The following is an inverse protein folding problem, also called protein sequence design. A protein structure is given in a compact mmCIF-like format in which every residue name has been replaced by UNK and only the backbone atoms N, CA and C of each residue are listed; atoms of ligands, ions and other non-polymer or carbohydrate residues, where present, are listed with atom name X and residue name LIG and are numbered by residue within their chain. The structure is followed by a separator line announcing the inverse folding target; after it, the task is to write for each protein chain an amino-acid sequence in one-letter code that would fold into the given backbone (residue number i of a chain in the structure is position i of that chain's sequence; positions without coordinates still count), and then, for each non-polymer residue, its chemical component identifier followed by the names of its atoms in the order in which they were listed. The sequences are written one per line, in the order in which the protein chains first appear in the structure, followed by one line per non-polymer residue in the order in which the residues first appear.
data_IF_655334259851
#
_entry.id   IF_655334259851
#
_cell.length_a   1.000
_cell.length_b   1.000
_cell.length_c   1.000
_cell.angle_alpha   90.00
_cell.angle_beta   90.00
_cell.angle_gamma   90.00
#
_symmetry.space_group_name_H-M   'P 1'
#
loop_
_entity.id
_entity.type
_entity.pdbx_description
1 polymer ?
#
# COMPACT_ATOMS: atom_id res chain seq x y z
N UNK A 1 1.63 9.92 -29.81
CA UNK A 1 0.59 10.30 -29.74
C UNK A 1 0.37 9.49 -28.47
N UNK A 2 0.01 10.10 -27.08
CA UNK A 2 0.25 9.08 -25.69
C UNK A 2 -1.42 8.09 -25.75
N UNK A 3 -0.95 6.81 -25.22
CA UNK A 3 -1.68 5.65 -25.24
C UNK A 3 -1.33 5.36 -23.81
N UNK A 4 -2.53 4.65 -23.22
CA UNK A 4 -2.43 4.13 -21.98
C UNK A 4 -2.76 2.25 -21.84
N UNK A 5 -2.54 1.51 -21.20
CA UNK A 5 -2.81 0.19 -21.00
C UNK A 5 -4.07 0.18 -19.97
N UNK A 6 -4.95 -0.45 -20.17
CA UNK A 6 -6.01 -0.67 -19.12
C UNK A 6 -6.35 -2.20 -19.41
N UNK A 7 -7.07 -2.19 -18.24
CA UNK A 7 -7.60 -3.73 -17.77
C UNK A 7 -9.43 -3.75 -17.65
N UNK A 8 -9.93 -4.07 -18.01
CA UNK A 8 -11.76 -4.65 -18.34
C UNK A 8 -11.73 -5.92 -17.50
N UNK A 9 -12.39 -6.78 -16.64
CA UNK A 9 -12.95 -7.88 -16.19
C UNK A 9 -14.52 -7.96 -15.81
N UNK A 10 -14.55 -8.99 -16.87
CA UNK A 10 -16.04 -9.43 -16.17
C UNK A 10 -16.21 -10.25 -15.57
N UNK A 11 -16.94 -10.72 -14.10
CA UNK A 11 -17.11 -11.80 -13.62
C UNK A 11 -18.05 -12.63 -13.74
N UNK A 12 -17.52 -13.88 -12.95
CA UNK A 12 -18.81 -14.72 -13.39
C UNK A 12 -20.30 -14.77 -13.72
N UNK A 13 -20.49 -13.93 -13.08
CA UNK A 13 -22.11 -13.37 -13.19
C UNK A 13 -22.57 -12.39 -14.27
N UNK A 14 -21.29 -11.97 -14.95
CA UNK A 14 -21.71 -11.18 -15.93
C UNK A 14 -21.09 -11.47 -17.30
N UNK A 15 -20.80 -13.08 -17.54
CA UNK A 15 -20.36 -13.42 -18.65
C UNK A 15 -21.57 -13.82 -20.16
N UNK A 16 -22.57 -13.34 -19.56
CA UNK A 16 -23.87 -13.87 -20.24
C UNK A 16 -23.60 -12.62 -21.45
N UNK A 17 -22.52 -11.61 -21.50
CA UNK A 17 -22.57 -10.07 -21.58
C UNK A 17 -21.21 -10.16 -22.02
N UNK A 18 -20.00 -11.29 -22.06
CA UNK A 18 -19.01 -11.11 -22.45
C UNK A 18 -18.63 -10.41 -23.80
N UNK A 19 -19.27 -10.95 -24.86
CA UNK A 19 -19.48 -11.22 -26.22
C UNK A 19 -19.53 -9.95 -26.67
N UNK A 20 -20.93 -8.64 -25.99
CA UNK A 20 -21.08 -7.59 -25.89
C UNK A 20 -20.17 -6.63 -26.02
N UNK A 21 -19.88 -6.82 -24.62
CA UNK A 21 -18.40 -6.18 -24.19
C UNK A 21 -17.41 -5.79 -25.21
N UNK A 22 -17.05 -7.49 -25.52
CA UNK A 22 -15.89 -7.25 -26.38
C UNK A 22 -16.20 -6.91 -27.79
N UNK A 23 -17.02 -6.64 -28.60
CA UNK A 23 -17.85 -5.79 -29.31
C UNK A 23 -17.53 -4.96 -29.44
N UNK A 24 -18.48 -3.96 -28.33
CA UNK A 24 -18.24 -2.62 -27.65
C UNK A 24 -16.59 -1.84 -27.54
N UNK A 25 -15.85 -2.94 -26.82
CA UNK A 25 -14.33 -2.65 -26.68
C UNK A 25 -13.57 -2.27 -28.34
N UNK A 26 -14.24 -3.35 -28.94
CA UNK A 26 -13.09 -3.14 -30.02
C UNK A 26 -13.31 -1.87 -30.96
N UNK A 27 -14.60 -1.17 -30.44
CA UNK A 27 -14.91 -0.30 -32.06
C UNK A 27 -14.42 1.21 -31.36
N UNK A 28 -13.87 1.36 -29.70
CA UNK A 28 -13.20 2.24 -29.17
C UNK A 28 -11.42 2.04 -28.86
N UNK A 29 -11.54 0.96 -28.25
CA UNK A 29 -9.81 0.71 -28.33
C UNK A 29 -9.50 -0.96 -28.86
N UNK A 30 -7.77 -0.76 -28.91
CA UNK A 30 -7.59 -2.04 -29.35
C UNK A 30 -7.42 -3.13 -28.12
N UNK A 31 -7.72 -4.02 -28.60
CA UNK A 31 -8.11 -5.51 -27.68
C UNK A 31 -6.57 -5.67 -27.95
N UNK A 32 -5.54 -5.82 -26.80
CA UNK A 32 -4.53 -6.75 -27.28
C UNK A 32 -4.37 -8.17 -26.44
N UNK A 33 -4.70 -8.02 -25.06
CA UNK A 33 -4.87 -10.06 -24.65
C UNK A 33 -6.21 -10.22 -23.92
N UNK A 34 -6.96 -11.09 -24.38
CA UNK A 34 -8.21 -11.49 -23.37
C UNK A 34 -7.93 -13.08 -22.80
N UNK A 35 -7.84 -12.83 -21.66
CA UNK A 35 -7.71 -14.33 -20.93
C UNK A 35 -9.25 -14.26 -20.07
N UNK A 36 -9.34 -16.10 -20.17
CA UNK A 36 -9.99 -16.40 -18.88
C UNK A 36 -9.65 -16.91 -17.60
N UNK A 37 -9.54 -16.67 -16.56
CA UNK A 37 -8.57 -16.35 -15.65
C UNK A 37 -9.67 -17.49 -14.37
N UNK A 38 -8.90 -18.34 -13.66
CA UNK A 38 -9.75 -19.45 -12.74
C UNK A 38 -8.82 -18.71 -11.52
N UNK A 39 -9.49 -18.36 -10.28
CA UNK A 39 -8.58 -18.34 -9.12
C UNK A 39 -9.14 -19.54 -8.22
N UNK A 40 -8.52 -19.70 -7.01
CA UNK A 40 -8.37 -21.27 -6.53
C UNK A 40 -9.84 -20.79 -5.64
N UNK A 41 -10.42 -21.53 -5.51
CA UNK A 41 -12.02 -21.09 -5.12
C UNK A 41 -11.59 -21.04 -3.67
N UNK A 42 -10.94 -21.81 -2.82
CA UNK A 42 -10.41 -21.68 -1.80
C UNK A 42 -9.73 -20.30 -0.95
N UNK A 43 -9.32 -19.70 -2.28
CA UNK A 43 -8.11 -17.95 -2.04
C UNK A 43 -9.19 -17.01 -2.82
N UNK A 44 -10.61 -17.40 -3.10
CA UNK A 44 -11.21 -16.35 -3.81
C UNK A 44 -11.33 -15.47 -3.12
N UNK A 45 -12.32 -15.28 -1.96
CA UNK A 45 -12.47 -14.14 -1.32
C UNK A 45 -11.33 -13.67 -0.22
N UNK A 46 -10.06 -13.94 -0.49
CA UNK A 46 -8.50 -13.45 -0.03
C UNK A 46 -8.47 -12.75 -1.40
N UNK A 47 -8.30 -13.18 -2.57
CA UNK A 47 -8.15 -12.89 -3.63
C UNK A 47 -8.78 -11.57 -3.57
N UNK A 48 -10.13 -11.56 -3.58
CA UNK A 48 -11.06 -10.57 -4.28
C UNK A 48 -11.13 -9.26 -3.03
N UNK A 49 -10.52 -9.61 -1.50
CA UNK A 49 -10.38 -9.09 -0.81
C UNK A 49 -8.77 -7.89 -1.01
N UNK A 50 -8.28 -8.79 -1.39
CA UNK A 50 -6.92 -7.92 -1.66
C UNK A 50 -6.56 -7.44 -3.08
N UNK A 51 -7.48 -7.64 -3.82
CA UNK A 51 -7.04 -7.19 -5.40
C UNK A 51 -8.26 -5.34 -4.96
N UNK A 52 -9.83 -5.58 -4.30
CA UNK A 52 -10.10 -4.58 -4.26
C UNK A 52 -9.37 -3.76 -2.86
N UNK A 53 -8.53 -3.82 -2.44
CA UNK A 53 -8.28 -2.92 -0.89
C UNK A 53 -9.07 -3.03 -0.01
N UNK A 54 -10.21 -4.05 0.29
CA UNK A 54 -11.22 -3.90 1.20
C UNK A 54 -11.39 -5.00 2.04
N UNK A 55 -11.93 -5.11 3.25
CA UNK A 55 -12.26 -6.89 3.88
C UNK A 55 -13.49 -7.55 2.72
N UNK A 56 -13.43 -8.16 2.10
CA UNK A 56 -14.49 -8.98 1.44
C UNK A 56 -14.70 -10.32 2.05
N UNK A 57 -15.03 -10.90 2.92
CA UNK A 57 -14.94 -12.29 3.34
C UNK A 57 -16.03 -12.62 2.29
N UNK A 58 -16.05 -14.57 2.38
CA UNK A 58 -16.87 -14.97 2.10
C UNK A 58 -17.71 -14.91 2.11
N UNK A 59 -18.94 -15.18 1.24
CA UNK A 59 -20.04 -14.41 1.02
C UNK A 59 -20.40 -12.72 0.99
N UNK A 60 -19.70 -11.80 1.21
CA UNK A 60 -19.65 -10.61 0.84
C UNK A 60 -20.57 -10.10 -0.36
N UNK A 61 -21.39 -9.32 -0.03
CA UNK A 61 -22.33 -8.42 -0.81
C UNK A 61 -21.59 -8.90 -2.69
N UNK A 62 -20.11 -7.92 -2.68
CA UNK A 62 -19.51 -8.47 -3.85
C UNK A 62 -18.80 -9.83 -4.45
N UNK A 63 -18.52 -10.98 -3.60
CA UNK A 63 -18.02 -12.11 -4.23
C UNK A 63 -19.32 -12.35 -4.56
N UNK A 64 -20.65 -12.46 -3.95
CA UNK A 64 -21.94 -12.69 -4.61
C UNK A 64 -22.54 -12.12 -5.62
N UNK A 65 -22.03 -10.95 -6.24
CA UNK A 65 -22.05 -9.79 -7.46
C UNK A 65 -20.87 -10.85 -8.22
N UNK A 66 -19.80 -10.82 -7.94
CA UNK A 66 -18.81 -11.30 -8.55
C UNK A 66 -19.28 -12.98 -9.32
N UNK A 67 -19.57 -13.71 -8.84
CA UNK A 67 -19.70 -14.90 -8.15
C UNK A 67 -18.16 -15.86 -7.97
N UNK A 68 -17.12 -16.81 -7.97
CA UNK A 68 -16.40 -17.59 -7.72
C UNK A 68 -15.45 -18.35 -8.56
N UNK A 69 -16.66 -18.36 -9.48
CA UNK A 69 -16.23 -19.23 -10.95
C UNK A 69 -15.27 -18.37 -11.81
N UNK A 70 -14.74 -18.95 -12.95
CA UNK A 70 -13.68 -18.28 -14.01
C UNK A 70 -14.06 -16.87 -14.45
N UNK A 71 -13.58 -16.12 -14.49
CA UNK A 71 -14.08 -14.65 -15.45
C UNK A 71 -13.04 -14.10 -16.08
N UNK A 72 -13.76 -13.30 -16.63
CA UNK A 72 -12.28 -12.68 -18.23
C UNK A 72 -11.80 -11.56 -17.87
N UNK A 73 -10.73 -11.25 -18.44
CA UNK A 73 -9.85 -10.19 -18.33
C UNK A 73 -9.47 -9.93 -19.32
N UNK A 74 -9.71 -8.48 -20.13
CA UNK A 74 -9.45 -8.21 -21.04
C UNK A 74 -8.14 -6.83 -21.35
N UNK A 75 -7.52 -7.03 -21.79
CA UNK A 75 -6.30 -5.61 -22.11
C UNK A 75 -6.58 -5.08 -22.89
N UNK A 76 -6.69 -3.82 -22.63
CA UNK A 76 -6.58 -3.01 -24.14
C UNK A 76 -5.76 -1.78 -24.00
N UNK A 77 -5.64 -1.23 -25.48
CA UNK A 77 -5.03 -0.10 -25.55
C UNK A 77 -5.73 1.36 -25.82
N UNK A 78 -5.53 1.88 -25.10
CA UNK A 78 -6.92 3.31 -25.35
C UNK A 78 -5.74 4.30 -25.68
N UNK A 79 -5.83 4.88 -27.12
CA UNK A 79 -5.10 6.27 -27.41
C UNK A 79 -5.63 7.64 -27.22
N UNK A 80 -5.18 8.17 -26.70
CA UNK A 80 -5.32 9.52 -26.31
C UNK A 80 -6.19 9.86 -25.32
N UNK A 81 -6.27 8.79 -24.17
CA UNK A 81 -6.99 8.93 -22.84
C UNK A 81 -7.53 10.66 -22.45
N UNK A 82 -8.72 10.68 -21.92
CA UNK A 82 -9.55 11.53 -21.52
C UNK A 82 -9.96 11.72 -20.27
N UNK A 83 -9.11 12.66 -19.17
CA UNK A 83 -9.43 12.86 -17.87
C UNK A 83 -10.47 13.23 -17.29
N UNK A 84 -11.87 13.22 -16.95
CA UNK A 84 -12.76 13.86 -16.12
C UNK A 84 -12.84 13.64 -14.75
N UNK A 85 -13.49 14.71 -13.79
CA UNK A 85 -14.10 14.58 -12.66
C UNK A 85 -15.31 13.82 -13.20
N UNK A 86 -15.04 12.70 -12.56
CA UNK A 86 -16.84 11.40 -11.85
C UNK A 86 -17.41 11.67 -10.20
N UNK A 87 -18.18 11.21 -10.03
CA UNK A 87 -18.70 10.94 -9.10
C UNK A 87 -18.62 9.57 -8.77
N UNK A 88 -17.55 8.81 -7.86
CA UNK A 88 -17.02 7.57 -7.56
C UNK A 88 -17.98 6.83 -6.06
N UNK A 89 -17.68 6.03 -5.78
CA UNK A 89 -17.98 5.23 -4.55
C UNK A 89 -16.77 6.16 -3.86
N UNK A 90 -15.49 6.44 -3.85
CA UNK A 90 -14.66 7.26 -3.20
C UNK A 90 -15.07 8.64 -3.14
N UNK A 91 -15.98 9.34 -4.09
CA UNK A 91 -16.20 10.41 -4.00
C UNK A 91 -15.95 11.36 -5.28
N UNK A 92 -15.43 12.51 -5.34
CA UNK A 92 -15.34 13.27 -6.89
C UNK A 92 -13.91 12.93 -7.30
N UNK A 93 -13.73 12.30 -8.21
CA UNK A 93 -12.41 11.82 -8.51
C UNK A 93 -11.94 12.25 -10.07
N UNK A 94 -10.77 12.42 -10.25
CA UNK A 94 -10.64 12.72 -11.74
C UNK A 94 -9.97 10.72 -12.12
N UNK A 95 -10.82 10.62 -13.40
CA UNK A 95 -11.02 9.28 -13.79
C UNK A 95 -10.39 9.58 -15.15
N UNK A 96 -10.30 8.13 -15.97
CA UNK A 96 -10.42 8.40 -17.34
C UNK A 96 -11.69 7.76 -17.36
N UNK A 97 -12.27 9.08 -18.22
CA UNK A 97 -13.86 9.24 -18.20
C UNK A 97 -14.80 8.51 -19.17
N UNK A 98 -13.35 7.64 -20.43
CA UNK A 98 -14.65 6.85 -21.27
C UNK A 98 -14.32 5.45 -20.59
N UNK A 99 -13.42 5.02 -20.10
CA UNK A 99 -13.25 3.47 -19.43
C UNK A 99 -14.80 3.83 -18.40
N UNK A 100 -14.66 5.11 -17.19
CA UNK A 100 -15.39 5.01 -16.32
C UNK A 100 -17.26 4.90 -17.17
N UNK A 101 -17.44 5.65 -18.20
CA UNK A 101 -18.39 5.50 -18.58
C UNK A 101 -19.00 4.07 -19.37
N UNK A 102 -18.01 3.54 -20.12
CA UNK A 102 -18.26 2.08 -20.57
C UNK A 102 -18.53 1.21 -19.22
N UNK A 103 -17.51 1.16 -18.20
CA UNK A 103 -18.07 0.83 -16.62
C UNK A 103 -19.70 0.10 -15.94
N UNK A 104 -20.28 1.86 -16.59
CA UNK A 104 -21.25 2.08 -16.08
C UNK A 104 -22.26 1.35 -17.24
N UNK A 105 -21.77 1.35 -18.48
CA UNK A 105 -22.85 0.54 -19.97
C UNK A 105 -22.97 -0.58 -19.46
N UNK A 106 -21.26 -1.30 -18.72
CA UNK A 106 -21.67 -2.74 -19.51
C UNK A 106 -22.26 -3.43 -17.84
N UNK A 107 -21.99 -2.11 -16.66
CA UNK A 107 -22.68 -2.79 -15.55
C UNK A 107 -24.31 -2.73 -15.67
N UNK A 108 -24.48 -1.41 -16.69
CA UNK A 108 -26.45 -1.94 -16.76
C UNK A 108 -26.68 -3.15 -17.88
N UNK A 109 -25.74 -3.65 -18.43
CA UNK A 109 -25.82 -4.64 -19.75
C UNK A 109 -26.31 -5.66 -18.65
N UNK A 110 -25.64 -5.94 -17.88
CA UNK A 110 -25.15 -7.54 -16.58
C UNK A 110 -26.67 -7.34 -15.83
N UNK A 111 -27.09 -6.50 -15.57
CA UNK A 111 -28.25 -6.27 -14.64
C UNK A 111 -28.01 -5.37 -13.06
N UNK A 112 -26.69 -4.86 -13.11
CA UNK A 112 -26.37 -4.10 -11.99
C UNK A 112 -25.22 -4.63 -11.31
N UNK A 113 -24.79 -4.08 -10.15
CA UNK A 113 -24.10 -4.49 -9.39
C UNK A 113 -22.60 -4.25 -9.60
N UNK A 114 -22.03 -5.45 -9.11
CA UNK A 114 -20.14 -5.40 -9.21
C UNK A 114 -19.49 -7.00 -10.53
N UNK A 115 -20.59 -6.85 -11.14
CA UNK A 115 -20.23 -8.20 -11.97
C UNK A 115 -19.10 -7.22 -13.11
N UNK A 116 -19.11 -6.18 -13.19
CA UNK A 116 -18.02 -5.89 -14.15
C UNK A 116 -17.08 -4.65 -13.41
N UNK A 117 -15.17 -4.86 -13.74
CA UNK A 117 -14.64 -3.85 -13.55
C UNK A 117 -13.73 -3.30 -14.23
N UNK A 118 -13.45 -2.26 -14.32
CA UNK A 118 -12.53 -1.30 -15.43
C UNK A 118 -11.52 -0.44 -14.85
N UNK A 119 -10.22 -0.66 -15.18
CA UNK A 119 -9.50 0.78 -14.23
C UNK A 119 -9.87 1.78 -14.90
N UNK A 120 -9.62 3.01 -13.27
CA UNK A 120 -10.12 4.25 -13.84
C UNK A 120 -8.96 5.16 -13.73
N UNK A 121 -7.87 4.27 -13.81
CA UNK A 121 -6.71 4.93 -13.96
C UNK A 121 -5.27 4.19 -14.94
N UNK A 122 -4.10 4.92 -15.30
CA UNK A 122 -3.26 3.92 -15.74
C UNK A 122 -2.83 2.91 -14.34
N UNK A 123 -2.50 4.27 -13.49
CA UNK A 123 -1.93 3.56 -12.57
C UNK A 123 -2.65 2.38 -11.71
N UNK A 124 -4.32 2.37 -11.39
CA UNK A 124 -4.52 1.59 -11.13
C UNK A 124 -4.84 0.45 -11.81
N UNK A 125 -4.65 0.47 -13.23
CA UNK A 125 -4.16 -0.60 -14.66
C UNK A 125 -3.19 -1.34 -14.26
N UNK A 126 -2.34 -0.99 -14.48
CA UNK A 126 -0.86 -1.04 -13.71
C UNK A 126 -0.63 -2.31 -12.51
N UNK A 127 -1.16 -1.57 -11.34
CA UNK A 127 -1.29 -2.59 -10.36
C UNK A 127 -2.10 -3.47 -10.50
N UNK A 128 -3.65 -3.29 -11.04
CA UNK A 128 -4.53 -4.71 -11.41
C UNK A 128 -3.55 -5.57 -12.42
N UNK A 129 -3.01 -5.11 -13.52
CA UNK A 129 -2.37 -6.36 -14.27
C UNK A 129 -1.41 -6.85 -13.38
N UNK A 130 -0.53 -6.04 -13.27
CA UNK A 130 1.00 -6.60 -12.48
C UNK A 130 0.52 -7.82 -11.29
N UNK A 131 -0.38 -6.79 -10.65
CA UNK A 131 -0.93 -8.51 -9.39
C UNK A 131 -1.79 -9.60 -9.85
N UNK A 132 -2.28 -9.39 -11.13
CA UNK A 132 -3.13 -11.00 -11.62
C UNK A 132 -1.82 -11.41 -12.54
N UNK A 133 -0.84 -10.82 -13.29
CA UNK A 133 0.18 -11.29 -14.36
C UNK A 133 1.27 -11.46 -14.14
N UNK A 134 1.67 -10.84 -13.26
CA UNK A 134 3.42 -10.74 -13.12
C UNK A 134 3.51 -9.62 -14.78
N UNK A 135 2.55 -8.85 -15.20
CA UNK A 135 3.32 -7.91 -16.39
C UNK A 135 3.35 -6.54 -16.27
N UNK A 136 4.16 -5.60 -16.44
CA UNK A 136 4.32 -4.66 -16.47
C UNK A 136 4.20 -3.95 -17.77
N UNK A 137 4.17 -2.30 -18.01
CA UNK A 137 3.54 -1.50 -19.19
C UNK A 137 4.61 -2.14 -20.45
N UNK A 138 5.73 -2.33 -20.14
CA UNK A 138 7.11 -3.26 -21.07
C UNK A 138 6.65 -4.14 -21.74
N UNK A 139 5.35 -5.31 -20.88
CA UNK A 139 4.94 -6.44 -21.50
C UNK A 139 3.75 -6.04 -22.58
N UNK A 140 3.13 -5.15 -23.00
CA UNK A 140 2.87 -4.56 -24.24
C UNK A 140 3.38 -3.83 -24.85
N UNK A 141 4.26 -3.37 -24.53
CA UNK A 141 5.30 -2.84 -25.93
C UNK A 141 5.33 -3.33 -26.66
N UNK A 142 4.44 -2.69 -28.25
CA UNK A 142 4.73 -3.56 -29.72
C UNK A 142 3.46 -4.35 -29.67
N UNK A 143 2.72 -4.72 -28.58
CA UNK A 143 2.09 -5.24 -28.71
C UNK A 143 0.43 -5.46 -29.55
N UNK A 144 0.57 -6.43 -30.74
CA UNK A 144 -0.24 -6.51 -31.86
C UNK A 144 -1.76 -6.56 -31.36
N UNK A 145 -2.89 -6.44 -32.33
CA UNK A 145 -4.34 -6.28 -31.86
C UNK A 145 -4.63 -8.44 -31.79
N UNK A 146 -5.95 -8.49 -30.74
CA UNK A 146 -6.19 -9.62 -30.57
C UNK A 146 -6.38 -10.04 -31.71
N UNK A 147 -5.63 -11.54 -31.56
CA UNK A 147 -6.21 -12.26 -32.70
C UNK A 147 -7.72 -13.17 -32.54
N UNK A 148 -8.53 -12.73 -31.74
CA UNK A 148 -9.72 -13.81 -31.10
C UNK A 148 -9.44 -14.59 -30.49
N UNK A 149 -8.32 -15.09 -29.98
CA UNK A 149 -7.80 -16.23 -29.20
C UNK A 149 -8.07 -16.24 -27.44
N UNK A 150 -9.27 -16.79 -26.54
CA UNK A 150 -9.32 -16.83 -25.59
C UNK A 150 -8.03 -17.71 -24.69
N UNK A 151 -7.15 -17.22 -23.86
CA UNK A 151 -6.22 -17.98 -23.20
C UNK A 151 -6.66 -18.50 -21.89
N UNK A 152 -6.76 -19.79 -21.30
CA UNK A 152 -7.56 -19.81 -20.13
C UNK A 152 -5.96 -20.03 -19.50
N UNK A 153 -6.04 -19.40 -18.07
CA UNK A 153 -5.10 -19.00 -17.24
C UNK A 153 -5.35 -19.55 -15.56
N UNK A 154 -5.02 -20.35 -15.37
CA UNK A 154 -5.02 -20.21 -13.73
C UNK A 154 -4.30 -19.85 -13.03
N UNK A 155 -4.26 -19.17 -11.90
CA UNK A 155 -3.82 -18.26 -11.36
C UNK A 155 -4.15 -17.84 -9.83
N UNK A 156 -3.74 -17.36 -9.26
CA UNK A 156 -3.89 -16.19 -7.98
C UNK A 156 -3.18 -15.01 -8.11
N UNK A 157 -3.38 -14.04 -7.52
CA UNK A 157 -2.87 -12.84 -7.44
C UNK A 157 -1.68 -13.06 -6.45
N UNK A 158 -0.67 -12.00 -6.67
CA UNK A 158 0.56 -12.45 -6.25
C UNK A 158 0.85 -12.40 -4.65
N UNK A 159 1.19 -13.27 -4.07
CA UNK A 159 1.57 -13.14 -2.31
C UNK A 159 -0.09 -13.60 -1.56
N UNK A 160 -0.84 -14.52 -2.20
CA UNK A 160 -1.93 -15.03 -1.89
C UNK A 160 -1.83 -15.99 -0.75
N UNK A 161 -0.93 -16.70 -0.88
CA UNK A 161 -0.32 -17.43 0.51
C UNK A 161 0.57 -17.07 1.10
N UNK A 162 1.31 -15.66 0.95
CA UNK A 162 2.69 -15.38 1.86
C UNK A 162 3.57 -15.06 0.43
N UNK A 163 4.56 -14.21 0.92
CA UNK A 163 6.09 -14.14 0.10
C UNK A 163 6.82 -15.31 0.38
N UNK A 164 7.56 -16.17 -1.12
CA UNK A 164 8.39 -16.85 -0.77
C UNK A 164 9.75 -16.04 0.19
N UNK A 165 9.75 -14.95 -0.67
CA UNK A 165 11.06 -14.45 0.67
C UNK A 165 11.49 -12.77 -0.03
N UNK A 166 12.11 -12.20 1.17
CA UNK A 166 11.87 -10.61 1.31
C UNK A 166 12.73 -10.15 0.10
N UNK A 167 13.17 -10.78 -0.72
CA UNK A 167 13.68 -10.38 -2.11
C UNK A 167 12.01 -10.43 -3.32
N UNK A 168 11.37 -11.23 -3.51
CA UNK A 168 10.20 -11.24 -3.99
C UNK A 168 9.05 -9.70 -3.48
N UNK A 169 9.03 -10.17 -1.88
CA UNK A 169 8.25 -9.12 -1.36
C UNK A 169 8.77 -7.64 -1.97
N UNK A 170 9.72 -7.08 -1.53
CA UNK A 170 9.81 -5.85 -2.08
C UNK A 170 10.15 -5.74 -3.69
N UNK A 171 10.53 -7.24 -4.30
CA UNK A 171 10.10 -6.56 -5.41
C UNK A 171 8.92 -5.66 -5.90
N UNK A 172 8.21 -6.97 -5.51
CA UNK A 172 6.56 -6.21 -5.33
C UNK A 172 6.46 -4.93 -5.47
N UNK A 173 6.66 -4.52 -4.37
CA UNK A 173 6.47 -3.18 -3.46
C UNK A 173 7.28 -2.38 -4.23
N UNK A 174 8.15 -2.26 -4.58
CA UNK A 174 8.85 -1.55 -5.69
C UNK A 174 7.91 -0.89 -6.65
N UNK A 175 7.50 -1.94 -7.63
CA UNK A 175 7.06 -1.47 -8.68
C UNK A 175 4.89 -1.50 -8.25
N UNK A 176 4.87 -1.72 -7.48
CA UNK A 176 3.16 -1.82 -6.70
C UNK A 176 2.82 -0.64 -6.14
N UNK A 177 3.78 0.07 -5.04
CA UNK A 177 3.76 0.79 -4.26
C UNK A 177 4.28 1.81 -3.75
N UNK A 178 4.17 3.26 -3.06
CA UNK A 178 4.57 4.34 -2.60
C UNK A 178 5.20 4.02 -0.99
N UNK A 179 6.25 3.46 -0.84
CA UNK A 179 6.58 3.08 0.51
C UNK A 179 8.24 3.40 1.14
N UNK A 180 8.42 3.35 2.21
CA UNK A 180 9.69 3.37 3.06
C UNK A 180 9.71 2.51 3.90
N UNK A 181 10.78 1.90 4.64
CA UNK A 181 11.11 1.11 5.57
C UNK A 181 11.87 2.21 6.76
N UNK A 182 11.19 2.70 7.61
CA UNK A 182 11.67 3.52 8.32
C UNK A 182 12.79 3.42 9.44
N UNK A 183 13.11 2.35 9.99
CA UNK A 183 14.08 1.71 10.66
C UNK A 183 14.65 0.32 10.91
N UNK A 184 15.70 0.15 11.34
CA UNK A 184 15.86 -1.64 11.51
C UNK A 184 16.07 -2.03 10.53
N UNK A 185 16.42 -1.73 8.91
CA UNK A 185 16.51 -2.26 7.90
C UNK A 185 17.48 -3.02 7.83
N UNK A 186 18.61 -2.19 8.35
CA UNK A 186 19.97 -2.67 7.89
C UNK A 186 20.01 -4.79 8.05
N UNK A 187 19.54 -5.15 8.96
CA UNK A 187 19.65 -6.54 9.01
C UNK A 187 18.06 -7.23 8.69
N UNK A 188 17.29 -6.68 7.92
CA UNK A 188 16.02 -7.33 7.53
C UNK A 188 16.00 -8.31 7.19
N UNK A 189 16.86 -9.39 6.46
CA UNK A 189 17.47 -10.52 6.09
C UNK A 189 17.34 -11.12 7.26
N UNK A 190 18.24 -10.58 8.29
CA UNK A 190 18.17 -11.89 9.26
C UNK A 190 17.56 -11.25 10.99
N UNK A 191 16.14 -10.99 10.24
CA UNK A 191 15.32 -10.90 11.62
C UNK A 191 15.07 -12.19 11.80
N UNK A 192 15.16 -12.17 13.42
CA UNK A 192 13.95 -13.16 14.03
C UNK A 192 12.64 -12.85 13.95
N UNK A 193 12.23 -14.16 13.29
CA UNK A 193 10.59 -14.37 13.53
C UNK A 193 10.05 -13.63 14.72
N UNK A 194 8.51 -12.84 14.39
CA UNK A 194 7.89 -11.62 14.97
C UNK A 194 8.67 -10.83 15.27
N UNK A 195 9.74 -10.27 14.39
CA UNK A 195 9.99 -8.88 14.50
C UNK A 195 9.55 -7.83 13.62
N UNK A 196 9.29 -6.51 14.44
CA UNK A 196 8.29 -5.76 13.85
C UNK A 196 9.27 -4.81 12.31
N UNK A 197 8.39 -4.87 11.54
CA UNK A 197 8.40 -3.60 10.16
C UNK A 197 7.70 -2.60 10.15
N UNK A 198 8.89 -1.17 10.42
CA UNK A 198 8.07 -0.39 10.70
C UNK A 198 7.90 0.65 9.01
N UNK A 199 6.94 0.38 8.41
CA UNK A 199 6.67 1.36 7.12
C UNK A 199 5.74 2.44 7.07
N UNK A 200 6.39 2.86 6.73
CA UNK A 200 5.27 4.67 6.15
C UNK A 200 5.47 4.23 4.34
N UNK A 201 3.55 4.32 4.15
CA UNK A 201 3.08 4.46 2.41
C UNK A 201 2.28 5.01 2.61
N UNK A 202 1.76 5.83 0.90
CA UNK A 202 0.81 7.03 0.68
C UNK A 202 -0.42 5.91 0.33
N UNK A 203 0.16 4.54 0.15
CA UNK A 203 -1.04 3.37 0.09
C UNK A 203 -1.80 3.34 1.27
N UNK A 204 -3.31 3.35 0.67
CA UNK A 204 -4.42 3.28 2.35
C UNK A 204 -4.76 1.78 2.13
N UNK A 205 -4.40 0.63 0.98
CA UNK A 205 -4.70 -0.11 1.05
C UNK A 205 -3.56 -0.77 1.26
N UNK A 206 -2.21 -0.81 1.69
CA UNK A 206 -1.67 -1.19 1.85
C UNK A 206 -1.31 -2.78 2.41
N UNK A 207 -1.76 -2.72 3.49
CA UNK A 207 -1.94 -4.39 3.98
C UNK A 207 -2.93 -5.20 3.40
N UNK A 208 -3.46 -5.09 2.54
CA UNK A 208 -4.32 -5.83 1.22
C UNK A 208 -3.27 -6.09 0.61
N UNK A 209 -2.45 -5.26 0.24
CA UNK A 209 -1.56 -5.77 -1.16
C UNK A 209 -0.79 -6.73 -0.66
N UNK A 210 -0.29 -6.44 0.55
CA UNK A 210 1.03 -7.44 1.47
C UNK A 210 0.59 -8.60 1.78
N UNK A 211 -1.18 -9.02 2.10
CA UNK A 211 -1.71 -9.90 2.73
C UNK A 211 -1.24 -10.03 4.13
N UNK A 212 -1.69 -8.59 4.26
CA UNK A 212 -1.37 -8.52 5.87
C UNK A 212 -2.39 -9.16 6.88
N UNK A 213 -2.29 -9.60 7.80
CA UNK A 213 -3.95 -10.24 8.65
C UNK A 213 -3.70 -9.19 9.88
N UNK A 214 -4.92 -8.23 10.05
CA UNK A 214 -4.81 -7.14 11.74
C UNK A 214 -4.99 -8.04 12.64
N UNK A 215 -4.01 -7.67 13.64
CA UNK A 215 -3.69 -8.46 14.41
C UNK A 215 -4.24 -8.35 16.05
N UNK A 216 -5.15 -6.99 15.68
CA UNK A 216 -6.08 -6.67 16.69
C UNK A 216 -7.13 -6.20 16.45
N UNK A 217 -8.40 -6.22 16.72
CA UNK A 217 -9.96 -6.03 16.91
C UNK A 217 -10.07 -4.80 16.65
N UNK A 218 -9.24 -4.07 17.40
CA UNK A 218 -9.43 -2.65 17.65
C UNK A 218 -8.78 -2.03 15.93
N UNK A 219 -10.17 -0.87 15.36
CA UNK A 219 -9.90 -0.10 13.87
C UNK A 219 -8.51 1.01 14.12
N UNK A 220 -7.91 1.87 14.96
CA UNK A 220 -7.24 2.40 15.12
C UNK A 220 -5.61 1.64 15.08
N UNK A 221 -5.30 0.48 15.26
CA UNK A 221 -4.04 0.13 15.33
C UNK A 221 -3.66 -0.51 14.10
N UNK A 222 -2.54 0.14 13.63
CA UNK A 222 -1.86 -0.36 12.22
C UNK A 222 -0.93 -1.27 12.22
N UNK A 223 -1.22 -2.25 12.92
CA UNK A 223 -0.64 -3.67 13.26
C UNK A 223 -0.65 -4.64 12.42
N UNK A 224 -0.31 -5.22 11.65
CA UNK A 224 -0.77 -6.23 10.79
C UNK A 224 0.83 -7.65 10.77
N UNK A 225 0.19 -8.99 10.65
CA UNK A 225 0.90 -10.12 10.21
C UNK A 225 0.94 -10.41 8.94
N UNK A 226 2.23 -10.56 7.99
CA UNK A 226 3.00 -11.26 7.38
C UNK A 226 3.28 -12.23 7.08
N UNK A 227 3.11 -13.06 6.59
CA UNK A 227 4.13 -14.42 6.12
C UNK A 227 4.99 -14.17 4.87
N UNK A 228 6.61 -14.01 5.12
CA UNK A 228 7.71 -14.97 4.39
C UNK A 228 8.73 -15.80 4.76
N UNK A 229 8.41 -16.19 3.32
CA UNK A 229 9.30 -17.84 3.74
C UNK A 229 8.89 -18.52 5.11
N UNK A 230 7.33 -18.54 5.04
CA UNK A 230 6.84 -19.31 6.09
C UNK A 230 7.03 -18.68 7.41
N UNK A 231 7.81 -17.46 7.49
CA UNK A 231 8.21 -16.73 8.78
C UNK A 231 7.43 -16.13 8.99
N UNK A 232 6.63 -15.53 10.03
CA UNK A 232 5.53 -14.66 10.52
C UNK A 232 6.71 -13.32 10.68
N UNK A 233 6.19 -11.93 10.37
CA UNK A 233 6.77 -10.80 10.70
C UNK A 233 5.23 -9.70 11.17
N UNK A 234 5.74 -9.04 11.87
CA UNK A 234 4.88 -7.82 12.72
C UNK A 234 5.23 -6.72 11.35
N UNK A 235 4.40 -5.68 10.78
CA UNK A 235 4.36 -4.87 9.76
C UNK A 235 3.37 -4.12 10.82
N UNK A 236 3.85 -2.74 11.10
CA UNK A 236 3.76 -1.59 11.23
C UNK A 236 3.02 -0.43 10.05
N UNK A 237 1.92 -0.46 9.63
CA UNK A 237 1.64 0.32 8.62
C UNK A 237 1.40 1.61 9.20
N UNK A 238 2.00 2.98 8.58
CA UNK A 238 2.15 4.57 8.58
C UNK A 238 1.84 5.05 7.31
N UNK A 239 0.51 6.19 7.58
CA UNK A 239 0.18 6.92 6.60
C UNK A 239 0.24 8.22 7.18
N UNK A 240 0.37 8.87 5.77
CA UNK A 240 0.19 10.03 6.15
C UNK A 240 -1.47 10.86 6.69
N UNK A 241 -1.66 11.24 7.47
CA UNK A 241 -2.99 11.75 8.29
C UNK A 241 -3.34 10.62 9.74
N UNK A 242 -2.18 9.98 10.06
CA UNK A 242 -2.72 8.89 11.02
C UNK A 242 -2.18 9.64 12.05
N UNK A 243 -1.32 10.68 12.37
CA UNK A 243 -0.50 11.66 13.27
C UNK A 243 0.62 10.91 13.88
N UNK A 244 1.25 10.03 13.51
CA UNK A 244 2.36 9.70 13.71
C UNK A 244 3.49 10.47 12.92
N UNK A 245 3.40 11.01 12.31
CA UNK A 245 4.37 11.84 11.65
C UNK A 245 3.67 13.27 11.23
N UNK A 246 4.01 14.54 11.10
CA UNK A 246 3.67 15.51 10.26
C UNK A 246 3.15 15.18 9.07
N UNK A 247 2.01 15.23 8.39
CA UNK A 247 1.71 14.96 6.88
C UNK A 247 2.08 15.28 5.88
N UNK A 248 2.90 16.59 6.02
CA UNK A 248 3.79 17.44 5.21
C UNK A 248 4.90 16.47 5.20
N UNK A 249 5.11 16.35 6.43
CA UNK A 249 6.56 15.09 6.35
C UNK A 249 6.90 14.17 5.92
N UNK A 250 5.54 13.44 5.80
CA UNK A 250 5.47 11.81 6.26
C UNK A 250 5.27 12.03 3.98
N UNK A 251 4.75 13.00 3.61
CA UNK A 251 5.47 12.76 1.89
C UNK A 251 6.98 13.57 1.53
N UNK A 252 7.17 14.68 2.52
CA UNK A 252 8.82 14.76 2.16
C UNK A 252 9.17 12.95 1.91
N UNK A 253 9.23 12.53 3.00
CA UNK A 253 9.89 11.07 3.44
C UNK A 253 9.88 10.48 1.90
N UNK A 254 8.43 10.33 1.96
CA UNK A 254 7.96 9.14 0.35
C UNK A 254 8.47 9.74 -0.83
N UNK A 255 8.51 11.47 -0.60
CA UNK A 255 8.96 11.71 -1.67
C UNK A 255 10.51 11.67 -2.11
N UNK A 256 11.19 12.00 -1.22
CA UNK A 256 12.83 11.99 -1.33
C UNK A 256 13.37 10.60 -0.82
N UNK A 257 12.17 9.24 -0.99
CA UNK A 257 13.18 8.22 -0.48
C UNK A 257 14.09 7.45 -1.69
N UNK A 258 15.30 6.97 -0.96
CA UNK A 258 16.40 6.31 -1.56
C UNK A 258 16.17 4.80 -1.83
N UNK A 259 16.52 4.31 -2.65
CA UNK A 259 16.75 2.80 -2.87
C UNK A 259 17.80 2.14 -2.33
N UNK A 260 17.79 1.29 -1.25
CA UNK A 260 19.05 0.82 -0.64
C UNK A 260 19.27 -0.60 -1.00
N UNK A 261 20.62 -0.57 -1.47
CA UNK A 261 21.21 -1.73 -1.69
C UNK A 261 20.40 -2.68 -2.92
N UNK A 262 19.92 -1.38 -3.67
CA UNK A 262 19.39 -2.15 -4.74
C UNK A 262 17.77 -2.99 -4.37
N UNK A 263 17.30 -2.86 -3.60
CA UNK A 263 15.99 -3.95 -2.48
C UNK A 263 14.96 -2.98 -2.50
N UNK A 264 15.30 -2.34 -1.52
CA UNK A 264 13.98 -1.87 -1.13
C UNK A 264 14.17 -0.35 -0.66
N UNK A 265 13.04 0.60 -0.24
CA UNK A 265 12.79 1.93 -0.28
C UNK A 265 13.23 2.26 1.06
N UNK A 266 14.11 3.18 1.74
CA UNK A 266 13.69 3.33 3.15
C UNK A 266 14.04 5.05 2.77
N UNK A 267 13.91 6.16 4.19
CA UNK A 267 13.97 7.32 4.24
C UNK A 267 15.44 7.95 3.33
N UNK A 268 15.35 8.88 2.96
CA UNK A 268 17.19 9.65 3.06
C UNK A 268 17.65 10.13 4.32
N UNK A 269 18.95 10.06 4.13
CA UNK A 269 19.70 10.11 5.16
C UNK A 269 19.46 11.48 6.50
N UNK A 270 19.12 12.49 5.87
CA UNK A 270 18.20 13.52 6.72
C UNK A 270 16.97 13.00 7.68
N UNK A 271 16.03 11.93 6.64
CA UNK A 271 14.72 12.18 7.11
C UNK A 271 14.98 11.11 8.18
N UNK A 272 15.63 10.01 8.15
CA UNK A 272 16.16 8.71 8.51
C UNK A 272 16.57 9.33 9.89
N UNK A 273 17.48 10.25 10.24
CA UNK A 273 18.03 10.77 11.50
C UNK A 273 16.86 11.22 12.00
N UNK A 274 16.06 12.37 11.73
CA UNK A 274 14.75 13.27 12.20
C UNK A 274 13.28 12.18 12.21
N UNK A 275 13.61 11.49 11.12
CA UNK A 275 12.39 10.64 12.19
C UNK A 275 12.74 9.52 13.18
N UNK A 276 14.11 9.22 12.98
CA UNK A 276 14.16 8.59 14.34
C UNK A 276 14.58 9.14 15.58
N UNK A 277 14.69 10.16 15.61
CA UNK A 277 15.14 11.17 16.21
C UNK A 277 13.57 11.66 16.93
N UNK A 278 12.48 11.74 16.25
CA UNK A 278 11.05 11.98 16.54
C UNK A 278 10.85 10.60 17.51
N UNK A 279 10.87 9.27 16.56
CA UNK A 279 10.40 8.29 17.27
C UNK A 279 10.69 7.68 18.79
N UNK A 280 12.18 8.29 19.13
CA UNK A 280 13.00 8.22 20.19
C UNK A 280 11.92 9.19 21.55
N UNK A 281 11.85 10.61 20.94
CA UNK A 281 11.54 11.38 21.92
C UNK A 281 9.98 11.32 22.12
N UNK A 282 9.24 11.34 20.89
CA UNK A 282 7.27 11.74 21.03
C UNK A 282 6.55 10.44 21.18
N UNK A 283 7.83 9.18 20.20
CA UNK A 283 6.95 7.93 20.52
C UNK A 283 7.30 6.84 21.41
N UNK A 284 8.06 7.30 22.37
CA UNK A 284 8.65 6.55 23.67
C UNK A 284 8.56 7.70 25.06
N UNK A 285 7.72 6.70 25.72
CA UNK A 285 7.74 7.52 27.15
C UNK A 285 8.65 7.24 28.11
N UNK A 286 9.70 6.27 28.02
CA UNK A 286 11.25 6.27 28.45
C UNK A 286 12.10 6.80 27.60
N UNK A 287 13.33 7.43 27.83
CA UNK A 287 14.38 7.69 27.00
C UNK A 287 15.19 6.44 27.04
N UNK A 288 15.77 5.60 26.20
CA UNK A 288 16.35 4.37 26.39
C UNK A 288 17.77 4.77 25.25
N UNK A 289 18.86 3.93 25.75
CA UNK A 289 20.09 4.06 24.47
C UNK A 289 19.79 3.44 23.23
N UNK A 290 18.72 2.49 22.96
CA UNK A 290 18.94 1.83 22.00
C UNK A 290 19.02 2.50 20.74
N UNK A 291 18.70 3.42 20.42
CA UNK A 291 19.30 4.10 18.81
C UNK A 291 19.99 4.91 19.28
N UNK A 292 20.96 5.24 20.40
CA UNK A 292 22.39 6.00 20.40
C UNK A 292 23.45 5.95 19.02
N UNK A 293 23.70 4.31 19.19
CA UNK A 293 24.47 4.18 17.83
C UNK A 293 23.84 4.90 16.97
N UNK A 294 22.89 4.27 16.24
CA UNK A 294 22.01 4.59 15.25
C UNK A 294 22.58 5.86 14.84
N UNK A 295 21.72 7.27 15.99
CA UNK A 295 21.55 8.03 15.39
C UNK A 295 23.33 8.88 15.41
N UNK A 296 24.35 8.49 16.28
CA UNK A 296 25.51 8.61 16.13
C UNK A 296 25.96 8.63 14.83
N UNK A 297 25.99 7.42 14.36
CA UNK A 297 26.50 6.70 12.65
C UNK A 297 25.42 8.11 11.51
N UNK A 298 24.26 8.04 11.79
CA UNK A 298 23.48 9.46 10.96
C UNK A 298 23.89 10.49 11.18
N UNK A 299 24.75 11.39 12.70
CA UNK A 299 24.40 12.10 12.35
C UNK A 299 25.94 12.42 11.77
N UNK A 300 26.73 11.53 12.10
CA UNK A 300 28.36 11.75 11.09
C UNK A 300 28.25 11.50 9.60
N UNK A 301 26.98 10.71 9.43
CA UNK A 301 26.84 11.11 7.90
C UNK A 301 26.56 12.30 7.42
N UNK A 302 25.65 13.27 8.17
CA UNK A 302 25.41 14.23 7.65
C UNK A 302 26.17 15.43 8.00
N UNK A 303 27.52 15.35 8.74
CA UNK A 303 28.36 16.67 9.20
C UNK A 303 27.83 17.27 10.37
N UNK A 304 26.76 16.16 10.75
CA UNK A 304 26.18 17.37 12.06
C UNK A 304 26.96 17.13 13.10
N UNK A 305 27.84 18.25 13.85
CA UNK A 305 28.49 18.72 14.73
C UNK A 305 27.74 18.70 15.95
N UNK A 306 27.65 17.96 16.94
CA UNK A 306 27.18 17.62 18.35
C UNK A 306 28.37 17.59 19.13
N UNK A 307 27.89 17.66 20.57
CA UNK A 307 28.67 17.86 21.96
C UNK A 307 28.38 15.82 21.96
N UNK A 308 29.90 14.78 22.60
CA UNK A 308 29.21 13.83 23.51
C UNK A 308 28.00 13.56 23.98
N UNK A 309 28.06 14.72 24.85
CA UNK A 309 26.87 13.99 25.75
C UNK A 309 24.96 15.03 25.08
N UNK A 310 25.61 14.79 23.58
CA UNK A 310 24.04 15.43 23.16
C UNK A 310 23.42 14.15 23.21
N UNK A 311 23.57 12.95 23.16
CA UNK A 311 22.27 11.49 23.28
C UNK A 311 22.23 11.03 25.03
N UNK A 312 22.42 12.63 25.25
CA UNK A 312 22.76 11.55 27.21
C UNK A 312 21.53 13.14 27.36
N UNK A 313 21.42 14.09 27.01
CA UNK A 313 20.60 15.33 27.47
C UNK A 313 19.47 15.22 26.45
N UNK A 314 18.36 14.71 26.86
CA UNK A 314 17.02 14.97 26.20
C UNK A 314 16.34 16.06 25.77
N UNK A 315 16.95 16.87 26.18
CA UNK A 315 16.39 18.54 26.47
C UNK A 315 17.29 18.79 25.28
N UNK A 316 18.71 18.78 25.20
CA UNK A 316 19.19 19.11 23.93
C UNK A 316 18.66 18.66 22.13
N UNK A 317 18.33 17.14 22.84
CA UNK A 317 17.89 16.33 21.24
C UNK A 317 16.74 16.87 21.02
N UNK A 318 15.70 17.75 21.93
CA UNK A 318 14.43 18.01 21.66
C UNK A 318 14.65 19.18 21.15
N UNK A 319 15.55 20.35 21.92
CA UNK A 319 15.89 21.45 20.28
C UNK A 319 16.42 21.11 19.59
N UNK A 320 17.12 20.32 18.99
CA UNK A 320 17.97 19.62 17.90
C UNK A 320 16.42 19.25 16.80
N UNK A 321 15.55 18.51 17.77
CA UNK A 321 14.45 18.09 16.91
C UNK A 321 13.46 19.58 16.07
N UNK A 322 13.03 19.99 17.18
CA UNK A 322 12.41 21.58 17.12
C UNK A 322 12.72 22.57 16.51
N UNK A 323 14.10 22.60 16.06
CA UNK A 323 15.01 23.51 14.95
C UNK A 323 14.88 23.05 13.29
N UNK A 324 14.80 21.86 13.48
CA UNK A 324 14.17 21.03 12.05
C UNK A 324 12.83 20.96 11.91
N UNK A 325 12.28 20.92 12.76
CA UNK A 325 10.72 20.63 12.37
C UNK A 325 10.42 22.38 12.22
N UNK A 326 10.99 23.25 12.83
CA UNK A 326 10.30 24.60 12.11
C UNK A 326 10.78 25.41 11.25
N UNK A 327 12.43 24.60 11.14
CA UNK A 327 12.69 25.36 9.90
C UNK A 327 11.58 24.44 8.62
N UNK A 328 11.48 23.38 8.78
CA UNK A 328 10.68 22.82 7.76
C UNK A 328 8.98 23.17 8.25
N UNK A 329 8.97 23.54 8.49
CA UNK A 329 7.87 23.92 8.92
C UNK A 329 6.46 22.60 9.30
N UNK A 330 7.00 22.20 9.96
CA UNK A 330 6.34 20.69 10.26
C UNK A 330 6.07 20.63 12.09
N UNK A 331 4.64 19.94 12.31
CA UNK A 331 4.35 20.23 13.67
C UNK A 331 4.48 18.67 14.32
N UNK A 332 4.62 18.50 15.72
CA UNK A 332 4.70 17.69 16.72
C UNK A 332 3.17 17.22 16.14
N UNK A 333 2.94 15.61 15.81
CA UNK A 333 1.76 15.37 15.71
C UNK A 333 1.11 14.37 16.85
N UNK A 334 -0.11 14.43 17.25
CA UNK A 334 -0.37 13.20 18.22
C UNK A 334 -1.03 11.98 17.02
N UNK A 335 -0.79 10.99 17.27
CA UNK A 335 -1.09 9.67 16.56
C UNK A 335 -2.09 9.19 17.00
N UNK A 336 -3.00 8.94 16.21
CA UNK A 336 -4.43 7.85 16.05
C UNK A 336 -4.35 7.57 16.56
N UNK A 337 -3.52 6.11 16.52
CA UNK A 337 -3.19 4.82 17.74
C UNK A 337 -2.80 5.53 18.92
N UNK A 338 -3.50 4.69 19.65
CA UNK A 338 -3.55 4.74 21.36
C UNK A 338 -2.62 3.93 21.84
N UNK A 339 -1.91 2.99 21.01
CA UNK A 339 -0.73 2.25 21.29
C UNK A 339 0.89 2.49 21.14
N UNK A 340 0.15 3.75 20.22
CA UNK A 340 1.41 4.36 20.16
C UNK A 340 1.92 5.64 21.50
N UNK A 341 3.05 5.31 22.01
CA UNK A 341 3.26 6.14 23.26
C UNK A 341 3.34 7.74 22.71
N UNK A 342 2.87 8.91 23.84
CA UNK A 342 3.16 10.10 23.34
C UNK A 342 3.81 11.02 24.46
N UNK A 343 4.75 11.22 24.37
CA UNK A 343 5.45 11.94 25.36
C UNK A 343 5.45 14.03 25.23
N UNK A 344 4.68 13.99 24.95
CA UNK A 344 5.00 15.87 24.28
C UNK A 344 3.44 16.36 24.62
N UNK A 345 3.88 17.52 25.37
CA UNK A 345 2.40 18.46 25.86
C UNK A 345 1.46 17.59 27.03
N UNK A 346 0.41 18.33 26.69
CA UNK A 346 -0.78 17.15 27.76
C UNK A 346 -1.55 16.55 27.02
N UNK A 347 -1.44 15.18 27.47
CA UNK A 347 -2.11 13.94 27.17
C UNK A 347 -3.34 14.15 27.53
N UNK A 348 -4.54 14.09 27.11
CA UNK A 348 -5.88 14.00 27.11
C UNK A 348 -6.57 12.95 27.60
N UNK A 349 -7.40 12.58 28.41
CA UNK A 349 -7.79 12.01 29.70
C UNK A 349 -7.76 10.67 28.78
N UNK A 350 -8.31 10.76 27.42
CA UNK A 350 -8.81 9.35 26.74
C UNK A 350 -7.31 8.57 26.48
N UNK A 351 -6.20 9.26 26.18
CA UNK A 351 -4.96 8.46 26.12
C UNK A 351 -4.30 8.62 27.21
N UNK A 352 -4.81 9.09 28.28
CA UNK A 352 -3.83 8.87 29.87
C UNK A 352 -4.76 7.16 30.55
N UNK A 353 -5.97 7.35 30.61
CA UNK A 353 -6.43 6.25 30.44
C UNK A 353 -6.09 4.94 29.93
N UNK A 354 -5.81 4.84 28.70
CA UNK A 354 -5.60 3.49 28.18
C UNK A 354 -4.27 3.33 28.18
N UNK A 355 -2.55 4.32 27.93
CA UNK A 355 -1.70 4.15 28.45
C UNK A 355 -1.58 3.95 29.94
N UNK A 356 -2.96 4.34 30.71
CA UNK A 356 -2.76 3.42 32.11
C UNK A 356 -2.77 1.76 32.03
N UNK A 357 -4.15 1.59 31.76
CA UNK A 357 -4.35 0.06 31.08
C UNK A 357 -3.42 -0.62 30.49
N UNK A 358 -2.93 0.23 29.70
CA UNK A 358 -2.36 -0.91 28.83
C UNK A 358 -0.49 -1.44 29.17
N UNK A 359 -0.42 0.23 30.47
CA UNK A 359 1.05 -0.44 31.55
C UNK A 359 0.51 -2.06 32.41
N UNK A 360 -0.86 -1.75 33.00
CA UNK A 360 -1.24 -2.72 33.79
C UNK A 360 -1.68 -4.48 33.07
N UNK A 361 -1.73 -4.26 31.55
CA UNK A 361 -2.03 -5.59 31.08
C UNK A 361 0.00 -6.23 30.42
N UNK A 362 0.40 -5.46 30.61
CA UNK A 362 2.08 -5.53 29.95
C UNK A 362 3.03 -5.26 31.21
N UNK A 363 2.68 -5.00 32.44
CA UNK A 363 3.78 -5.43 33.78
C UNK A 363 3.13 -6.71 34.39
#
# INVERSE_FOLDING_TARGET
MNSEIHIVIVWEKGLDKVEAILFDLKNDFQILEVNKVVWSEYHFSNNLSRFYGQKLPSGSFKEKHCGKGPFYTIIIRQNNPIYKFRKTSKGKEKVNSILFDKKQLYRKWTGGGHKVHTSNSEEESFHDIYFLFDKTSDSFLGAKDWDGQIKKIEINIKGFDGWSNFKKFFHFLNLSSNYVLLRNYEDLENLPSKSDIDILTSDVDFSFHINGSKKHRYNNRVAYEISVDEKKYDVDVRIPGDGYYDPSWCHDILKNKILYKEKFYIPDPINEFYSLLYHVLIHKNEFNNKYDNRLIQLSEKLDIKFSPSLFEDRQKMMNLLEVFLSKRKYNITRPSDFSVQYSHGRKGIKRSVWEMIGRIKNG
#
